data_IF_561846866248
#
_entry.id   IF_561846866248
#
_cell.length_a   1.000
_cell.length_b   1.000
_cell.length_c   1.000
_cell.angle_alpha   90.00
_cell.angle_beta   90.00
_cell.angle_gamma   90.00
#
_symmetry.space_group_name_H-M   'P 1'
#
loop_
_entity.id
_entity.type
_entity.pdbx_description
1 polymer ?
#
# COMPACT_ATOMS: atom_id res chain seq x y z
N UNK A 1 7.88 -11.61 -2.97
CA UNK A 1 6.83 -10.53 -3.23
C UNK A 1 7.92 -9.12 -3.66
N UNK A 2 7.44 -8.32 -3.74
CA UNK A 2 8.36 -7.13 -3.96
C UNK A 2 8.42 -6.33 -2.42
N UNK A 3 7.80 -6.41 -1.63
CA UNK A 3 8.49 -6.06 -0.09
C UNK A 3 9.22 -6.85 0.33
N UNK A 4 9.84 -8.42 0.23
CA UNK A 4 10.77 -8.91 0.12
C UNK A 4 11.94 -8.84 -0.35
N UNK A 5 11.62 -8.39 -1.81
CA UNK A 5 13.00 -7.50 -2.71
C UNK A 5 13.32 -6.23 -2.23
N UNK A 6 12.59 -5.22 -1.88
CA UNK A 6 13.19 -4.11 -1.17
C UNK A 6 13.68 -4.18 -0.12
N UNK A 7 13.08 -5.23 0.73
CA UNK A 7 13.61 -5.56 2.34
C UNK A 7 15.31 -5.62 2.00
N UNK A 8 15.55 -6.82 1.44
CA UNK A 8 16.84 -7.24 1.17
C UNK A 8 17.95 -6.61 0.26
N UNK A 9 16.88 -5.68 -0.47
CA UNK A 9 17.93 -3.90 -0.76
C UNK A 9 18.28 -3.35 0.11
N UNK A 10 17.03 -2.60 0.93
CA UNK A 10 17.34 -2.19 2.37
C UNK A 10 18.34 -2.46 3.11
N UNK A 11 18.28 -3.73 3.34
CA UNK A 11 19.35 -4.52 4.25
C UNK A 11 20.79 -4.62 3.89
N UNK A 12 20.65 -5.11 2.37
CA UNK A 12 22.38 -4.81 2.13
C UNK A 12 22.94 -3.40 1.55
N UNK A 13 22.01 -2.15 1.58
CA UNK A 13 22.55 -0.42 2.13
C UNK A 13 22.59 -0.60 3.35
N UNK A 14 22.09 -0.89 4.07
CA UNK A 14 22.06 0.04 5.40
C UNK A 14 22.72 -1.28 6.65
N UNK A 15 22.57 -2.37 5.97
CA UNK A 15 22.52 -3.54 7.19
C UNK A 15 21.40 -3.58 8.37
N UNK A 16 20.29 -3.41 8.13
CA UNK A 16 19.06 -3.10 8.86
C UNK A 16 17.77 -3.65 8.15
N UNK A 17 17.06 -4.71 9.00
CA UNK A 17 16.09 -5.75 8.41
C UNK A 17 14.99 -4.36 7.94
N UNK A 18 14.36 -4.74 7.06
CA UNK A 18 13.28 -3.80 6.55
C UNK A 18 12.20 -2.60 7.98
N UNK A 19 11.92 -3.67 8.65
CA UNK A 19 10.66 -3.31 9.77
C UNK A 19 11.81 -2.43 10.76
N UNK A 20 12.87 -2.70 10.51
CA UNK A 20 13.66 -1.90 11.92
C UNK A 20 13.84 -0.27 11.49
N UNK A 21 14.55 0.32 9.59
CA UNK A 21 14.61 0.77 9.19
C UNK A 21 13.39 1.46 8.64
N UNK A 22 12.06 1.12 8.69
CA UNK A 22 10.72 1.91 8.83
C UNK A 22 10.71 2.51 9.96
N UNK A 23 11.31 1.49 11.54
CA UNK A 23 10.65 2.30 12.77
C UNK A 23 11.71 3.26 12.63
N UNK A 24 13.02 3.29 12.40
CA UNK A 24 14.11 4.45 13.27
C UNK A 24 14.08 5.69 11.82
N UNK A 25 13.64 5.40 10.67
CA UNK A 25 13.96 5.86 9.64
C UNK A 25 12.50 7.23 9.34
N UNK A 26 11.76 6.24 9.43
CA UNK A 26 10.08 6.73 8.59
C UNK A 26 9.35 6.75 10.12
N UNK A 27 8.53 5.69 10.44
CA UNK A 27 7.52 5.73 11.68
C UNK A 27 7.89 6.53 12.43
N UNK A 28 9.21 6.41 13.51
CA UNK A 28 9.24 6.92 14.57
C UNK A 28 9.84 8.27 14.42
N UNK A 29 10.36 9.20 13.54
CA UNK A 29 10.66 10.42 13.26
C UNK A 29 9.34 11.22 13.27
N UNK A 30 8.26 10.72 12.16
CA UNK A 30 7.03 11.02 12.07
C UNK A 30 5.88 11.01 13.08
N UNK A 31 6.12 10.10 13.74
CA UNK A 31 5.00 9.64 15.11
C UNK A 31 4.47 8.59 14.68
N UNK A 32 4.33 7.94 13.42
CA UNK A 32 3.49 7.28 12.50
C UNK A 32 3.25 6.12 13.15
N UNK A 33 1.72 6.00 13.71
CA UNK A 33 1.45 4.45 14.23
C UNK A 33 1.41 3.16 12.98
N UNK A 34 2.48 3.06 13.01
CA UNK A 34 3.13 1.55 11.89
C UNK A 34 4.02 1.28 11.88
N UNK A 35 4.02 -0.40 11.82
CA UNK A 35 5.11 -1.41 11.96
C UNK A 35 5.24 -2.35 10.69
N UNK A 36 6.26 -2.21 10.36
CA UNK A 36 6.41 -3.62 9.72
C UNK A 36 7.34 -5.24 10.73
N UNK A 37 6.61 -6.00 11.48
CA UNK A 37 7.33 -6.56 12.35
C UNK A 37 6.71 -6.04 13.79
N UNK A 38 5.50 -6.46 13.92
CA UNK A 38 4.68 -5.62 15.61
C UNK A 38 5.52 -6.08 16.70
N UNK A 39 5.99 -5.19 17.43
CA UNK A 39 6.01 -5.55 18.78
C UNK A 39 5.24 -6.11 19.85
N UNK A 40 5.59 -6.70 20.73
CA UNK A 40 4.24 -7.53 21.58
C UNK A 40 3.66 -6.77 22.42
N UNK A 41 4.24 -5.62 22.56
CA UNK A 41 3.74 -4.74 23.78
C UNK A 41 2.52 -4.04 23.05
N UNK A 42 2.25 -3.83 21.62
CA UNK A 42 1.30 -3.62 20.54
C UNK A 42 0.41 -4.48 20.34
N UNK A 43 0.58 -5.84 20.42
CA UNK A 43 -1.17 -6.33 20.22
C UNK A 43 -2.27 -6.72 20.61
N UNK A 44 -2.45 -6.02 22.01
CA UNK A 44 -3.93 -5.30 22.45
C UNK A 44 -4.03 -4.24 21.44
N UNK A 45 -3.52 -4.03 20.71
CA UNK A 45 -4.15 -3.14 19.50
C UNK A 45 -4.41 -3.32 18.50
N UNK A 46 -4.27 -4.76 17.96
CA UNK A 46 -4.67 -5.00 16.56
C UNK A 46 -5.69 -5.51 16.82
N UNK A 47 -6.55 -5.02 15.63
CA UNK A 47 -8.05 -5.90 14.88
C UNK A 47 -7.94 -6.98 13.91
N UNK A 48 -8.47 -7.43 14.34
CA UNK A 48 -8.14 -9.23 13.49
C UNK A 48 -9.29 -8.69 12.06
N UNK A 49 -8.36 -8.88 11.24
CA UNK A 49 -8.86 -9.29 10.08
C UNK A 49 -10.25 -9.94 9.74
N UNK A 50 -11.48 -9.60 9.16
CA UNK A 50 -12.54 -10.49 8.42
C UNK A 50 -12.23 -10.94 7.71
N UNK A 51 -11.91 -12.38 7.07
CA UNK A 51 -11.78 -12.65 5.52
C UNK A 51 -12.33 -12.29 4.35
N UNK A 52 -12.33 -11.89 3.57
CA UNK A 52 -12.95 -11.90 1.97
C UNK A 52 -13.85 -13.03 1.65
N UNK A 53 -14.90 -13.06 1.12
CA UNK A 53 -14.84 -14.15 0.32
C UNK A 53 -14.61 -14.81 -0.39
N UNK A 54 -14.69 -16.43 -0.39
CA UNK A 54 -13.39 -17.33 -1.59
C UNK A 54 -13.39 -16.26 -3.18
N UNK A 55 -12.23 -16.62 -3.56
CA UNK A 55 -12.06 -15.82 -4.73
C UNK A 55 -12.64 -16.43 -5.65
N UNK A 56 -13.23 -16.35 -6.57
CA UNK A 56 -13.85 -16.75 -7.79
C UNK A 56 -13.30 -16.79 -9.25
N UNK A 57 -13.35 -17.60 -10.23
CA UNK A 57 -12.68 -17.87 -11.18
C UNK A 57 -11.74 -17.87 -11.34
N UNK A 58 -10.77 -18.40 -10.53
CA UNK A 58 -8.99 -18.52 -10.71
C UNK A 58 -9.44 -19.92 -11.66
N UNK A 59 -9.73 -20.79 -11.68
CA UNK A 59 -10.39 -22.02 -12.88
C UNK A 59 -10.40 -21.31 -13.81
N UNK A 60 -10.68 -20.38 -14.34
CA UNK A 60 -10.27 -19.54 -15.66
C UNK A 60 -9.60 -18.98 -15.88
N UNK A 61 -8.24 -18.89 -15.08
CA UNK A 61 -7.03 -18.80 -15.86
C UNK A 61 -6.16 -19.60 -16.49
N UNK A 62 -5.63 -18.87 -17.57
CA UNK A 62 -4.23 -19.70 -18.34
C UNK A 62 -4.10 -20.10 -17.40
N UNK A 63 -3.41 -21.36 -17.21
CA UNK A 63 -2.57 -22.30 -16.33
C UNK A 63 -0.67 -21.71 -16.25
N UNK A 64 -0.82 -21.37 -17.89
CA UNK A 64 0.50 -20.72 -17.30
C UNK A 64 0.79 -19.17 -17.39
N UNK A 65 0.19 -18.31 -17.36
CA UNK A 65 0.22 -16.83 -16.75
C UNK A 65 0.36 -16.89 -15.62
N UNK A 66 0.96 -15.69 -15.44
CA UNK A 66 1.74 -15.29 -13.82
C UNK A 66 0.75 -14.93 -13.30
N UNK A 67 -0.63 -14.03 -13.53
CA UNK A 67 -1.66 -14.26 -12.84
C UNK A 67 -2.31 -15.52 -12.11
N UNK A 68 -2.47 -17.09 -12.54
CA UNK A 68 -2.81 -18.67 -12.16
C UNK A 68 -1.51 -18.75 -11.47
N UNK A 69 -0.20 -18.24 -11.87
CA UNK A 69 1.02 -18.82 -11.12
C UNK A 69 0.79 -18.32 -9.65
N UNK A 70 0.56 -16.81 -9.44
CA UNK A 70 0.24 -15.75 -8.63
C UNK A 70 -0.72 -16.55 -7.63
N UNK A 71 -1.91 -16.80 -8.21
CA UNK A 71 -2.93 -16.85 -7.18
C UNK A 71 -3.45 -18.25 -7.19
N UNK A 72 -2.59 -19.19 -7.45
CA UNK A 72 -2.78 -20.78 -7.20
C UNK A 72 -1.48 -21.21 -6.57
N UNK A 73 -0.69 -20.60 -6.44
CA UNK A 73 0.21 -20.91 -5.13
C UNK A 73 0.08 -21.19 -3.94
N UNK A 74 1.32 -20.92 -2.79
CA UNK A 74 0.72 -21.34 -1.56
C UNK A 74 -0.31 -20.17 -0.82
N UNK A 75 -1.55 -20.95 -0.62
CA UNK A 75 -2.41 -20.08 -0.40
C UNK A 75 -2.73 -20.05 0.95
N UNK A 76 -2.25 -18.64 1.56
CA UNK A 76 -2.54 -18.81 3.12
C UNK A 76 -4.18 -17.81 3.08
N UNK A 77 -4.45 -18.57 3.91
CA UNK A 77 -5.87 -17.58 4.33
C UNK A 77 -5.48 -16.38 5.20
N UNK A 78 -6.36 -14.96 4.88
CA UNK A 78 -6.19 -14.58 6.36
C UNK A 78 -6.03 -14.54 7.65
N UNK A 79 -6.84 -15.77 7.63
CA UNK A 79 -6.74 -16.19 9.49
C UNK A 79 -5.30 -16.22 10.22
N UNK A 80 -4.10 -16.19 9.10
CA UNK A 80 -2.53 -16.35 9.54
C UNK A 80 -2.26 -14.88 9.77
N UNK A 81 -2.67 -13.99 9.78
CA UNK A 81 -2.61 -12.49 10.22
C UNK A 81 -2.79 -12.74 11.99
N UNK A 82 -3.81 -13.20 11.96
CA UNK A 82 -3.78 -13.32 13.88
C UNK A 82 -3.50 -13.99 14.25
N UNK A 83 -1.52 -14.36 14.00
CA UNK A 83 -1.17 -15.04 14.70
C UNK A 83 0.07 -14.27 14.82
N UNK A 84 0.65 -13.98 15.88
CA UNK A 84 1.50 -13.24 16.62
C UNK A 84 3.21 -13.62 15.72
N UNK A 85 3.03 -14.59 15.20
CA UNK A 85 4.26 -15.29 14.30
C UNK A 85 4.40 -14.59 12.85
N UNK A 86 3.33 -14.35 12.15
CA UNK A 86 2.89 -13.63 11.11
C UNK A 86 3.17 -11.68 11.36
N UNK A 87 2.39 -11.32 12.46
CA UNK A 87 2.78 -10.20 13.39
C UNK A 87 4.39 -9.74 13.37
N UNK A 88 4.67 -10.63 13.79
CA UNK A 88 6.09 -10.22 14.47
C UNK A 88 7.22 -10.51 12.86
N UNK A 89 6.79 -11.27 11.70
CA UNK A 89 7.52 -11.39 11.42
C UNK A 89 8.08 -10.19 10.19
N UNK A 90 7.27 -9.19 10.23
CA UNK A 90 8.27 -7.79 9.61
C UNK A 90 8.13 -8.31 7.99
N UNK A 91 6.78 -9.23 7.49
CA UNK A 91 6.68 -9.55 5.93
C UNK A 91 6.28 -8.09 5.03
N UNK A 92 7.47 -7.43 4.31
CA UNK A 92 7.18 -6.10 3.61
C UNK A 92 6.23 -5.98 2.52
N UNK A 93 5.73 -7.60 2.04
CA UNK A 93 4.42 -7.06 1.44
C UNK A 93 2.78 -7.27 1.70
N UNK A 94 3.12 -8.01 3.18
CA UNK A 94 1.57 -8.21 3.79
C UNK A 94 1.62 -8.21 5.08
N UNK A 95 3.03 -7.98 6.05
CA UNK A 95 2.75 -8.11 7.25
C UNK A 95 2.49 -6.20 7.83
N UNK A 96 2.62 -5.74 7.38
CA UNK A 96 2.72 -4.24 7.50
C UNK A 96 0.82 -3.78 8.78
N UNK A 97 1.11 -3.26 9.54
CA UNK A 97 0.14 -3.29 11.01
C UNK A 97 0.23 -1.82 11.20
N UNK A 98 -0.78 -1.27 11.41
CA UNK A 98 -1.08 0.20 11.44
C UNK A 98 -2.35 0.50 11.69
N UNK A 99 -2.73 1.87 11.68
CA UNK A 99 -3.92 3.13 11.53
C UNK A 99 -3.75 3.60 10.29
N UNK A 100 -4.77 4.18 9.49
CA UNK A 100 -5.09 5.08 8.83
C UNK A 100 -4.59 6.04 8.67
N UNK A 101 -4.68 7.03 10.13
CA UNK A 101 -3.22 8.47 10.06
C UNK A 101 -2.28 7.88 10.12
N UNK A 102 -1.37 7.15 10.85
CA UNK A 102 -0.18 6.45 10.47
C UNK A 102 0.03 6.27 8.94
N UNK A 103 -0.64 5.21 8.48
CA UNK A 103 -0.33 5.45 6.89
C UNK A 103 -0.69 6.67 6.14
N UNK A 104 -1.39 7.48 6.26
CA UNK A 104 -1.50 8.65 6.01
C UNK A 104 -0.12 9.65 6.01
N UNK A 105 0.20 9.77 7.15
CA UNK A 105 1.10 10.47 7.55
C UNK A 105 2.37 9.80 7.18
N UNK A 106 2.57 8.95 6.46
CA UNK A 106 3.63 8.35 5.78
C UNK A 106 3.89 8.98 4.94
N UNK A 107 2.84 8.68 3.97
CA UNK A 107 2.68 9.00 2.56
C UNK A 107 2.59 10.42 2.13
N UNK A 108 2.13 11.10 3.39
CA UNK A 108 2.48 12.68 2.97
C UNK A 108 3.65 13.30 2.75
N UNK A 109 5.00 12.49 3.19
CA UNK A 109 5.71 12.86 2.56
C UNK A 109 6.03 12.98 0.60
N UNK A 110 5.37 11.63 0.19
CA UNK A 110 4.90 12.02 -1.23
C UNK A 110 4.11 13.12 -1.46
N UNK A 111 3.36 13.48 -1.30
CA UNK A 111 2.36 14.65 -0.98
C UNK A 111 2.61 15.94 -0.86
N UNK A 112 3.72 16.48 0.24
CA UNK A 112 4.04 17.29 0.46
C UNK A 112 5.58 17.72 0.34
N UNK A 113 6.32 17.13 -0.91
CA UNK A 113 7.54 17.22 -1.32
C UNK A 113 8.66 16.80 0.13
N UNK A 114 8.67 15.52 0.27
CA UNK A 114 9.38 14.86 1.00
C UNK A 114 9.02 15.50 2.33
N UNK A 115 8.69 16.43 3.18
CA UNK A 115 8.23 16.86 4.65
C UNK A 115 6.88 16.31 4.87
N UNK A 116 7.07 15.64 6.01
CA UNK A 116 5.61 15.32 6.80
C UNK A 116 5.88 15.39 8.45
N UNK A 117 4.78 15.93 8.98
CA UNK A 117 4.91 16.44 10.60
C UNK A 117 6.16 17.47 10.80
N UNK A 118 6.66 18.25 10.38
CA UNK A 118 7.49 19.48 10.04
C UNK A 118 9.27 18.53 9.84
N UNK A 119 8.99 17.00 9.85
CA UNK A 119 10.33 16.61 9.38
C UNK A 119 10.62 16.37 7.96
N UNK A 120 11.77 16.96 7.56
CA UNK A 120 11.92 16.59 6.22
C UNK A 120 13.06 15.56 6.11
N UNK A 121 12.16 13.93 5.26
CA UNK A 121 12.85 12.78 5.26
C UNK A 121 13.19 12.54 3.42
N UNK A 122 12.56 13.63 2.54
CA UNK A 122 12.90 12.99 1.60
C UNK A 122 13.01 14.52 0.59
N UNK A 123 14.06 14.32 -0.24
CA UNK A 123 14.24 15.58 -1.12
C UNK A 123 13.07 15.79 -2.14
N UNK A 124 13.14 16.57 -2.41
CA UNK A 124 12.24 17.13 -3.84
C UNK A 124 12.15 16.24 -4.83
N UNK A 125 13.43 16.07 -5.19
CA UNK A 125 13.85 15.46 -6.14
C UNK A 125 13.58 13.89 -6.36
N UNK A 126 13.78 13.17 -5.17
CA UNK A 126 13.13 12.08 -4.71
C UNK A 126 11.73 11.47 -4.98
N UNK A 127 10.83 12.87 -4.07
CA UNK A 127 9.67 12.74 -4.88
C UNK A 127 8.89 13.19 -5.33
N UNK A 128 9.78 13.99 -6.67
CA UNK A 128 9.76 14.04 -8.48
C UNK A 128 9.27 12.84 -9.15
N UNK A 129 10.59 12.20 -8.88
CA UNK A 129 11.03 10.43 -9.25
C UNK A 129 9.56 9.83 -8.87
N UNK A 130 8.66 9.65 -7.99
CA UNK A 130 7.91 8.84 -7.25
C UNK A 130 6.43 9.21 -8.70
N UNK A 131 6.70 10.25 -9.39
CA UNK A 131 5.84 10.27 -10.25
C UNK A 131 6.00 10.23 -11.60
N UNK A 132 7.46 10.04 -11.84
CA UNK A 132 8.06 9.46 -13.26
C UNK A 132 6.92 7.96 -13.73
N UNK A 133 6.58 8.18 -15.08
CA UNK A 133 5.96 6.80 -15.36
C UNK A 133 6.92 5.98 -16.00
N UNK A 134 7.09 4.69 -15.07
CA UNK A 134 8.13 4.41 -15.85
C UNK A 134 7.51 2.77 -16.64
N UNK A 135 6.28 2.34 -16.67
CA UNK A 135 5.45 1.08 -16.97
C UNK A 135 4.15 1.72 -17.61
N UNK A 136 3.27 1.74 -18.64
CA UNK A 136 2.11 1.54 -18.88
C UNK A 136 1.81 0.32 -19.70
N UNK A 137 0.72 -0.51 -19.06
CA UNK A 137 -0.36 -1.23 -19.84
C UNK A 137 -1.11 -2.09 -19.17
N UNK A 138 -1.41 -3.50 -19.37
CA UNK A 138 -1.84 -3.93 -18.63
C UNK A 138 -1.01 -5.19 -17.59
N UNK A 139 -1.98 -5.36 -15.91
CA UNK A 139 -0.85 -5.75 -15.23
C UNK A 139 -0.62 -7.45 -15.31
N UNK A 140 0.06 -8.13 -15.71
CA UNK A 140 -0.40 -9.45 -15.94
C UNK A 140 -0.67 -10.35 -14.84
N UNK A 141 -0.49 -9.79 -13.55
CA UNK A 141 -1.16 -10.27 -12.60
C UNK A 141 -2.88 -9.85 -12.21
N UNK A 142 -2.75 -8.61 -11.81
CA UNK A 142 -4.38 -7.91 -11.98
C UNK A 142 -5.18 -8.16 -12.84
N UNK A 143 -4.50 -8.11 -14.52
CA UNK A 143 -5.56 -8.35 -15.67
C UNK A 143 -6.20 -6.72 -15.53
N UNK A 144 -5.46 -5.36 -15.15
CA UNK A 144 -5.90 -4.39 -15.75
C UNK A 144 -5.46 -3.15 -16.19
N UNK A 145 -5.44 -2.28 -17.03
CA UNK A 145 -4.71 -1.64 -16.71
C UNK A 145 -4.19 -0.48 -15.90
N UNK A 146 -2.48 -0.21 -16.07
CA UNK A 146 -1.41 0.06 -14.77
C UNK A 146 -0.99 0.76 -15.37
N UNK A 147 -0.58 1.98 -14.70
CA UNK A 147 0.55 3.14 -14.90
C UNK A 147 1.50 2.87 -13.63
N UNK A 148 2.86 2.54 -13.60
CA UNK A 148 4.02 2.40 -12.42
C UNK A 148 4.69 3.33 -12.17
N UNK A 149 4.71 4.45 -11.33
CA UNK A 149 5.93 4.99 -10.86
C UNK A 149 6.94 4.50 -9.79
N UNK A 150 7.93 4.95 -9.26
CA UNK A 150 8.63 4.66 -8.28
C UNK A 150 8.10 4.17 -7.06
N UNK A 151 7.66 2.59 -6.67
CA UNK A 151 7.11 2.50 -5.56
C UNK A 151 5.57 2.63 -5.47
N UNK A 152 4.95 3.24 -6.30
CA UNK A 152 3.32 4.01 -6.37
C UNK A 152 2.88 3.56 -7.92
N UNK A 153 1.77 3.06 -7.78
CA UNK A 153 1.39 3.40 -9.33
C UNK A 153 0.31 4.70 -9.52
N UNK A 154 0.69 5.39 -10.58
CA UNK A 154 0.12 6.92 -10.88
C UNK A 154 -0.80 6.87 -11.70
N UNK A 155 -2.06 7.94 -11.22
CA UNK A 155 -3.21 7.78 -11.84
C UNK A 155 -3.40 7.72 -13.50
N UNK A 156 -4.17 6.67 -13.59
CA UNK A 156 -4.74 6.11 -14.71
C UNK A 156 -6.46 6.34 -14.82
N UNK A 157 -7.27 7.19 -15.05
CA UNK A 157 -8.48 7.08 -15.44
C UNK A 157 -9.44 5.88 -15.66
N UNK A 158 -8.54 4.90 -16.46
CA UNK A 158 -9.12 3.82 -17.13
C UNK A 158 -9.09 2.57 -16.30
N UNK A 159 -8.64 2.64 -14.99
CA UNK A 159 -8.49 1.61 -13.93
C UNK A 159 -8.89 2.41 -12.52
N UNK A 160 -8.64 3.20 -12.47
CA UNK A 160 -9.30 4.44 -11.24
C UNK A 160 -9.84 5.33 -11.46
N UNK A 161 -11.01 5.61 -12.40
CA UNK A 161 -11.53 6.59 -12.45
C UNK A 161 -12.05 7.52 -11.25
N UNK A 162 -12.23 6.94 -9.81
CA UNK A 162 -12.41 8.21 -8.98
C UNK A 162 -10.74 9.09 -8.37
N UNK A 163 -10.18 8.49 -9.06
CA UNK A 163 -8.46 9.25 -8.77
C UNK A 163 -8.66 10.27 -10.20
N UNK A 164 -8.13 11.25 -9.86
CA UNK A 164 -7.56 12.29 -10.73
C UNK A 164 -6.68 12.28 -11.46
N UNK A 165 -6.23 12.67 -12.54
CA UNK A 165 -5.23 12.93 -13.78
C UNK A 165 -4.37 13.69 -12.72
N UNK A 166 -3.02 13.39 -12.60
CA UNK A 166 -1.65 14.46 -12.04
C UNK A 166 -1.16 13.91 -11.23
N UNK A 167 -0.22 14.43 -10.97
CA UNK A 167 1.01 13.83 -9.47
C UNK A 167 0.18 13.54 -8.18
N UNK A 168 -0.77 12.09 -8.89
CA UNK A 168 -1.12 11.68 -7.99
C UNK A 168 -0.59 9.85 -8.13
N UNK A 169 0.08 9.54 -7.06
CA UNK A 169 0.45 8.05 -6.59
C UNK A 169 -0.65 7.80 -5.76
N UNK A 170 -0.70 6.34 -5.87
CA UNK A 170 -1.77 5.42 -4.90
C UNK A 170 -1.09 4.00 -5.21
N UNK A 171 -1.78 3.30 -3.94
CA UNK A 171 -1.43 1.96 -3.64
C UNK A 171 -2.41 1.30 -3.23
N UNK A 172 -3.10 0.13 -3.30
CA UNK A 172 -4.25 -0.70 -2.47
C UNK A 172 -3.21 -1.84 -1.85
N UNK A 173 -4.38 -2.97 -1.14
CA UNK A 173 -3.99 -4.28 -0.70
C UNK A 173 -5.16 -5.46 -0.58
N UNK A 174 -4.81 -6.42 -0.77
CA UNK A 174 -5.39 -7.47 -1.04
C UNK A 174 -6.65 -7.03 0.57
N UNK A 175 -8.11 -7.20 0.35
CA UNK A 175 -8.89 -6.65 1.11
C UNK A 175 -9.32 -4.91 1.17
N UNK A 176 -8.81 -4.10 -0.07
CA UNK A 176 -9.04 -3.27 -0.63
C UNK A 176 -9.18 -2.08 0.39
N UNK A 177 -7.84 -1.98 1.15
CA UNK A 177 -7.51 -0.53 2.30
C UNK A 177 -6.74 -0.05 0.72
N UNK A 178 -6.58 1.61 1.04
CA UNK A 178 -5.64 2.27 -0.60
C UNK A 178 -5.28 3.44 0.54
N UNK A 179 -4.45 3.90 -0.19
CA UNK A 179 -3.74 5.05 0.55
C UNK A 179 -3.26 5.74 -0.98
N UNK A 180 -3.33 6.89 -0.93
CA UNK A 180 -3.33 8.07 -2.23
C UNK A 180 -2.99 9.47 -1.44
N UNK A 181 -1.49 9.55 -2.50
CA UNK A 181 -0.71 10.52 -1.92
C UNK A 181 -1.04 11.48 -2.99
N UNK A 182 -1.56 12.68 -2.92
CA UNK A 182 -2.10 14.19 -4.24
C UNK A 182 -1.01 15.09 -4.16
N UNK A 183 0.20 14.73 -4.86
CA UNK A 183 1.13 16.10 -4.70
C UNK A 183 0.43 17.41 -5.21
N UNK A 184 -0.24 17.58 -6.00
CA UNK A 184 -1.16 18.74 -6.89
C UNK A 184 -1.65 19.34 -5.84
N UNK A 185 -2.65 18.71 -4.65
CA UNK A 185 -3.37 19.39 -4.01
C UNK A 185 -2.51 18.90 -2.47
N UNK A 186 -1.65 18.62 -2.47
CA UNK A 186 -0.88 18.54 -1.51
C UNK A 186 -2.00 17.50 -0.23
N UNK A 187 -2.16 16.43 -0.61
CA UNK A 187 -3.38 16.11 0.36
C UNK A 187 -3.08 14.59 0.47
N UNK A 188 -3.16 13.68 1.33
CA UNK A 188 -2.69 12.39 1.29
C UNK A 188 -4.49 11.73 1.65
N UNK A 189 -4.86 10.58 1.21
CA UNK A 189 -5.96 10.39 1.65
C UNK A 189 -5.44 8.29 2.16
N UNK A 190 -5.72 7.96 3.34
CA UNK A 190 -5.50 6.41 3.89
C UNK A 190 -7.16 6.14 3.84
N UNK A 191 -7.28 4.84 3.57
CA UNK A 191 -8.36 3.85 3.99
C UNK A 191 -7.60 2.56 4.39
N UNK A 192 -8.14 1.92 6.11
CA UNK A 192 -7.46 1.04 6.15
C UNK A 192 -8.66 0.17 6.66
N UNK A 193 -8.85 -0.64 6.13
CA UNK A 193 -9.94 -2.06 6.52
C UNK A 193 -9.94 -2.79 7.52
N UNK A 194 -10.88 -3.44 8.07
CA UNK A 194 -10.68 -4.41 9.19
C UNK A 194 -11.66 -5.45 8.34
N UNK A 195 -12.12 -5.74 7.83
CA UNK A 195 -13.21 -6.33 6.83
C UNK A 195 -12.85 -6.47 5.65
N UNK A 196 -12.26 -7.65 4.83
CA UNK A 196 -11.67 -7.70 3.74
C UNK A 196 -12.77 -7.73 2.79
N UNK A 197 -12.66 -6.97 1.62
CA UNK A 197 -13.15 -7.17 0.32
C UNK A 197 -12.57 -8.02 -0.91
N UNK A 198 -12.84 -8.64 -1.90
CA UNK A 198 -12.24 -9.33 -2.56
C UNK A 198 -11.52 -8.43 -4.00
N UNK A 199 -11.11 -7.17 -3.70
CA UNK A 199 -10.24 -6.37 -4.55
C UNK A 199 -8.71 -6.31 -4.10
N UNK A 200 -8.08 -5.91 -5.09
CA UNK A 200 -6.61 -5.34 -4.61
C UNK A 200 -6.40 -3.88 -4.83
N UNK A 201 -7.10 -3.22 -5.45
CA UNK A 201 -6.93 -1.51 -5.57
C UNK A 201 -8.46 -1.34 -5.38
N UNK A 202 -7.90 -1.12 -3.62
CA UNK A 202 -9.58 -0.79 -2.88
C UNK A 202 -10.48 -1.32 -3.19
N UNK A 203 -11.66 -0.78 -2.80
CA UNK A 203 -12.86 -1.19 -2.49
C UNK A 203 -14.30 -0.82 -2.50
N UNK A 204 -15.38 -0.91 -3.12
CA UNK A 204 -16.37 0.10 -3.37
C UNK A 204 -16.19 1.17 -2.15
N UNK A 205 -16.12 0.51 -0.71
CA UNK A 205 -16.27 1.63 0.16
C UNK A 205 -15.15 2.51 0.42
N UNK A 206 -14.00 2.00 0.05
CA UNK A 206 -13.09 2.92 -0.26
C UNK A 206 -12.66 4.14 -1.34
N UNK A 207 -13.49 3.00 -2.73
CA UNK A 207 -14.00 4.51 -3.92
C UNK A 207 -15.10 5.55 -3.40
N UNK A 208 -16.07 4.90 -2.76
CA UNK A 208 -17.26 5.72 -2.54
C UNK A 208 -16.31 6.73 -1.36
N UNK A 209 -15.51 6.57 -0.31
CA UNK A 209 -14.56 7.74 0.35
C UNK A 209 -14.23 8.65 -0.43
N UNK A 210 -13.31 8.03 -1.40
CA UNK A 210 -12.10 8.80 -2.66
C UNK A 210 -12.75 9.69 -3.10
N UNK A 211 -13.69 9.48 -4.18
CA UNK A 211 -14.95 9.76 -4.48
C UNK A 211 -15.47 11.13 -3.71
N UNK A 212 -15.79 11.15 -2.43
CA UNK A 212 -16.23 11.84 -1.65
C UNK A 212 -14.97 12.93 -1.21
N UNK A 213 -13.77 12.55 -1.01
CA UNK A 213 -12.92 13.61 -0.74
C UNK A 213 -12.66 14.02 -1.96
N UNK A 214 -12.40 13.93 -2.85
CA UNK A 214 -12.44 15.06 -4.46
C UNK A 214 -13.76 15.61 -5.00
N UNK A 215 -14.96 15.08 -4.36
CA UNK A 215 -16.25 16.32 -5.03
C UNK A 215 -15.36 17.38 -4.33
N UNK A 216 -15.56 16.72 -2.88
CA UNK A 216 -15.49 18.04 -1.58
C UNK A 216 -14.25 19.51 -2.24
N UNK A 217 -13.28 18.83 -2.97
CA UNK A 217 -12.16 19.16 -3.20
C UNK A 217 -12.64 20.04 -4.64
N UNK A 218 -14.06 19.80 -5.06
CA UNK A 218 -14.44 20.40 -6.21
C UNK A 218 -13.49 19.80 -7.73
N UNK A 219 -13.24 18.22 -7.47
CA UNK A 219 -12.69 17.52 -8.83
C UNK A 219 -13.44 16.19 -9.09
#
# INVERSE_FOLDING_TARGET
>A
DYGTLIGEVVYRITGRELGRFVADELAGPLGADVWLGLPESEEHRVSDVVPPPPPQGLDQLPPDSPAFKTFTGPILGAEITWTREWRAAGIGGAGGQGNARGVALLNSLVAQGGVANGQRLLSQETVDRVFEQHTDGVDLVLGIPLRFGLGYAVSNPASTPTIPEGRVGFWGGYGGSIVIADADRRMTFAYVMNRMSPGIIGSPRSEAYTRAVYSALGV
#
